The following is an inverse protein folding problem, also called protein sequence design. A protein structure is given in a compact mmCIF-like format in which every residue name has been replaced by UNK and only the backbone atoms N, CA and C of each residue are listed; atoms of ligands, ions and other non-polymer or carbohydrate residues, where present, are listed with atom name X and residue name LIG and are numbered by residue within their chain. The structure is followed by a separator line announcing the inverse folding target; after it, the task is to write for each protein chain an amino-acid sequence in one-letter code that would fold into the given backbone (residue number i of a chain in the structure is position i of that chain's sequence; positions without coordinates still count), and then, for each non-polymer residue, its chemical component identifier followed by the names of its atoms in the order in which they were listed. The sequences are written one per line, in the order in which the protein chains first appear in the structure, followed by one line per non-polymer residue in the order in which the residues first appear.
data_IF_487640140981
#
_entry.id   IF_487640140981
#
_cell.length_a   1.000
_cell.length_b   1.000
_cell.length_c   1.000
_cell.angle_alpha   90.00
_cell.angle_beta   90.00
_cell.angle_gamma   90.00
#
_symmetry.space_group_name_H-M   'P 1'
#
loop_
_entity.id
_entity.type
_entity.pdbx_description
1 polymer ?
#
# COMPACT_ATOMS: atom_id res chain seq x y z
N UNK A 1 47.92 -45.63 18.09
CA UNK A 1 47.55 -45.75 16.14
C UNK A 1 47.27 -44.41 15.74
N UNK A 2 47.67 -43.27 15.26
CA UNK A 2 47.34 -41.94 14.90
C UNK A 2 46.76 -41.96 13.35
N UNK A 3 45.74 -41.71 13.62
CA UNK A 3 44.44 -42.06 12.35
C UNK A 3 44.71 -40.40 11.95
N UNK A 4 45.14 -40.50 10.72
CA UNK A 4 45.82 -39.40 9.53
C UNK A 4 44.40 -38.44 9.25
N UNK A 5 44.48 -37.39 9.24
CA UNK A 5 43.14 -36.63 9.21
C UNK A 5 43.54 -36.17 7.74
N UNK A 6 43.15 -36.83 6.71
CA UNK A 6 43.41 -36.07 5.04
C UNK A 6 42.50 -34.52 5.12
N UNK A 7 43.07 -33.54 5.12
CA UNK A 7 42.75 -32.57 4.12
C UNK A 7 42.51 -32.08 3.15
N UNK A 8 40.58 -32.40 3.21
CA UNK A 8 40.18 -32.01 1.67
C UNK A 8 40.59 -30.88 1.30
N UNK A 9 41.58 -30.75 0.29
CA UNK A 9 42.00 -29.47 -1.12
C UNK A 9 40.94 -28.63 -1.46
N UNK A 10 41.11 -27.58 -2.30
CA UNK A 10 40.08 -26.71 -1.73
C UNK A 10 39.32 -27.06 -2.61
N UNK A 11 37.45 -26.64 -2.66
CA UNK A 11 36.75 -26.48 -3.87
C UNK A 11 37.04 -25.42 -4.32
N UNK A 12 36.52 -25.53 -5.60
CA UNK A 12 36.22 -24.17 -6.89
C UNK A 12 35.26 -23.24 -6.31
N UNK A 13 36.12 -22.48 -5.45
CA UNK A 13 35.14 -21.16 -5.56
C UNK A 13 34.93 -20.58 -7.17
N UNK A 14 33.44 -20.49 -7.32
CA UNK A 14 32.97 -19.60 -8.99
C UNK A 14 33.61 -18.23 -8.34
N UNK A 15 34.18 -17.60 -9.76
CA UNK A 15 33.81 -16.35 -9.82
C UNK A 15 33.06 -15.70 -9.34
N UNK A 16 33.27 -14.37 -8.62
CA UNK A 16 32.35 -13.50 -7.73
C UNK A 16 31.96 -12.66 -9.14
N UNK A 17 30.62 -12.45 -9.86
CA UNK A 17 29.62 -12.33 -10.22
C UNK A 17 30.17 -11.07 -10.07
N UNK A 18 30.30 -10.03 -11.44
CA UNK A 18 29.53 -8.64 -11.24
C UNK A 18 28.38 -8.35 -11.02
N UNK A 19 28.27 -7.25 -10.03
CA UNK A 19 26.48 -6.84 -10.23
C UNK A 19 25.91 -6.69 -11.50
N UNK A 20 26.44 -5.94 -12.73
CA UNK A 20 26.37 -6.07 -14.34
C UNK A 20 25.86 -7.62 -14.82
N UNK A 21 26.46 -8.77 -14.35
CA UNK A 21 26.26 -10.51 -14.54
C UNK A 21 25.08 -10.67 -14.38
N UNK A 22 24.59 -10.23 -12.64
CA UNK A 22 23.36 -10.28 -12.55
C UNK A 22 22.60 -10.07 -12.28
N UNK A 23 22.67 -8.69 -13.03
CA UNK A 23 21.01 -7.94 -13.88
C UNK A 23 21.15 -8.44 -14.85
N UNK A 24 21.77 -9.37 -15.97
CA UNK A 24 21.94 -10.28 -17.28
C UNK A 24 21.21 -11.32 -16.81
N UNK A 25 21.53 -11.79 -16.18
CA UNK A 25 20.93 -12.91 -15.13
C UNK A 25 19.39 -13.02 -15.03
N UNK A 26 19.27 -12.18 -14.35
CA UNK A 26 17.62 -11.54 -14.20
C UNK A 26 17.06 -11.13 -15.36
N UNK A 27 17.66 -10.61 -16.33
CA UNK A 27 16.74 -10.23 -17.79
C UNK A 27 16.50 -11.37 -18.47
N UNK A 28 17.68 -12.25 -18.41
CA UNK A 28 17.73 -13.41 -19.27
C UNK A 28 16.54 -14.59 -18.82
N UNK A 29 15.89 -14.89 -16.88
CA UNK A 29 15.21 -15.49 -16.20
C UNK A 29 13.92 -15.00 -16.59
N UNK A 30 13.28 -13.64 -16.96
CA UNK A 30 12.53 -13.15 -17.20
C UNK A 30 12.04 -13.34 -18.26
N UNK A 31 12.33 -13.09 -19.08
CA UNK A 31 12.62 -13.35 -21.01
C UNK A 31 12.05 -14.75 -20.92
N UNK A 32 12.31 -16.13 -20.31
CA UNK A 32 12.19 -17.43 -20.09
C UNK A 32 10.75 -17.65 -19.55
N UNK A 33 10.64 -16.46 -18.19
CA UNK A 33 9.27 -16.69 -17.83
C UNK A 33 8.24 -16.21 -18.36
N UNK A 34 8.59 -14.91 -19.12
CA UNK A 34 7.54 -14.32 -20.28
C UNK A 34 7.14 -15.38 -21.35
N UNK A 35 7.89 -16.43 -21.24
CA UNK A 35 8.37 -17.26 -22.75
C UNK A 35 7.58 -18.77 -22.47
N UNK A 36 7.70 -18.78 -20.88
CA UNK A 36 7.19 -20.14 -20.27
C UNK A 36 5.70 -20.61 -20.13
N UNK A 37 4.55 -21.25 -20.39
CA UNK A 37 3.04 -21.32 -19.49
C UNK A 37 3.80 -21.68 -18.49
N UNK A 38 4.84 -22.73 -18.06
CA UNK A 38 4.59 -23.28 -16.76
C UNK A 38 6.10 -22.92 -16.16
N UNK A 39 6.47 -21.87 -15.54
CA UNK A 39 7.34 -21.13 -15.10
C UNK A 39 7.85 -21.82 -14.03
N UNK A 40 7.67 -22.44 -12.89
CA UNK A 40 7.68 -23.30 -11.61
C UNK A 40 9.10 -23.19 -11.55
N UNK A 41 10.01 -24.26 -11.46
CA UNK A 41 11.34 -24.12 -11.99
C UNK A 41 12.04 -22.76 -11.97
N UNK A 42 11.51 -21.60 -12.91
CA UNK A 42 12.37 -20.74 -12.94
C UNK A 42 11.80 -19.55 -12.46
N UNK A 43 10.82 -19.72 -11.41
CA UNK A 43 10.59 -18.36 -10.11
C UNK A 43 11.89 -19.03 -8.94
N UNK A 44 12.09 -20.02 -9.05
CA UNK A 44 13.25 -20.73 -8.17
C UNK A 44 14.32 -20.10 -8.20
N UNK A 45 14.78 -19.92 -9.88
CA UNK A 45 15.72 -19.31 -10.39
C UNK A 45 15.80 -17.48 -10.07
N UNK A 46 14.95 -17.23 -10.47
CA UNK A 46 14.43 -16.30 -10.21
C UNK A 46 14.71 -15.60 -8.81
N UNK A 47 14.36 -16.15 -7.37
CA UNK A 47 14.79 -15.61 -5.75
C UNK A 47 16.22 -16.17 -6.05
N UNK A 48 17.20 -17.23 -6.65
CA UNK A 48 18.42 -17.02 -6.35
C UNK A 48 19.18 -15.99 -6.84
N UNK A 49 18.64 -15.53 -8.09
CA UNK A 49 19.26 -14.49 -8.54
C UNK A 49 18.74 -12.95 -7.52
N UNK A 50 17.81 -12.71 -6.99
CA UNK A 50 17.45 -11.79 -6.26
C UNK A 50 18.52 -11.76 -5.64
N UNK A 51 18.72 -12.72 -4.57
CA UNK A 51 19.62 -13.05 -3.19
C UNK A 51 21.32 -12.97 -3.44
N UNK A 52 21.53 -12.35 -4.74
CA UNK A 52 22.17 -11.71 -5.15
C UNK A 52 22.95 -10.22 -5.91
N UNK A 53 21.54 -9.93 -6.15
CA UNK A 53 21.04 -8.88 -6.40
C UNK A 53 21.02 -7.73 -4.92
N UNK A 54 20.94 -6.42 -5.03
CA UNK A 54 20.44 -5.40 -4.10
C UNK A 54 18.76 -5.03 -3.82
N UNK A 55 18.68 -6.00 -4.52
CA UNK A 55 16.98 -5.93 -4.68
C UNK A 55 16.25 -6.27 -3.07
N UNK A 56 15.08 -5.62 -2.39
CA UNK A 56 15.03 -5.62 -0.91
C UNK A 56 13.86 -6.99 -1.16
N UNK A 57 14.15 -7.75 -0.09
CA UNK A 57 13.85 -9.28 0.08
C UNK A 57 12.40 -9.05 0.16
N UNK A 58 11.28 -8.15 0.33
CA UNK A 58 10.08 -7.99 0.95
C UNK A 58 9.54 -8.00 -0.73
N UNK A 59 10.78 -6.98 -1.60
CA UNK A 59 10.01 -6.72 -3.16
C UNK A 59 10.08 -8.31 -4.19
N UNK A 60 11.22 -8.42 -3.62
CA UNK A 60 11.44 -10.18 -4.28
C UNK A 60 10.42 -11.02 -3.70
N UNK A 61 9.94 -11.20 -2.67
CA UNK A 61 9.22 -12.04 -2.39
C UNK A 61 8.08 -11.77 -2.84
N UNK A 62 7.48 -10.66 -2.78
CA UNK A 62 5.94 -10.00 -3.25
C UNK A 62 5.97 -10.75 -4.84
N UNK A 63 6.81 -10.38 -5.44
CA UNK A 63 6.74 -10.82 -6.92
C UNK A 63 6.69 -12.28 -7.15
N UNK A 64 7.38 -13.04 -6.16
CA UNK A 64 8.22 -14.54 -6.24
C UNK A 64 6.12 -15.40 -6.17
N UNK A 65 5.91 -14.51 -5.25
CA UNK A 65 4.84 -14.67 -4.58
C UNK A 65 3.36 -15.01 -5.60
N UNK A 66 3.17 -13.81 -5.95
CA UNK A 66 2.12 -13.41 -6.40
C UNK A 66 2.15 -14.08 -8.08
N UNK A 67 4.18 -14.21 -8.51
CA UNK A 67 4.48 -13.95 -10.03
C UNK A 67 3.86 -12.98 -10.81
N UNK A 68 4.16 -11.87 -10.29
CA UNK A 68 3.75 -11.05 -11.10
C UNK A 68 5.07 -10.15 -11.78
N UNK A 69 4.35 -10.54 -13.19
CA UNK A 69 5.41 -10.45 -14.63
C UNK A 69 5.59 -8.57 -14.93
N UNK A 70 4.74 -8.20 -13.95
CA UNK A 70 4.59 -6.48 -14.81
C UNK A 70 5.91 -5.85 -13.53
N UNK A 71 5.41 -6.04 -12.45
CA UNK A 71 6.30 -5.82 -11.20
C UNK A 71 8.09 -6.15 -11.31
N UNK A 72 8.31 -7.42 -12.11
CA UNK A 72 9.46 -7.92 -12.74
C UNK A 72 10.03 -6.94 -13.34
N UNK A 73 9.21 -6.66 -14.33
CA UNK A 73 9.83 -6.40 -15.37
C UNK A 73 10.15 -4.79 -14.87
N UNK A 74 9.38 -4.42 -14.38
CA UNK A 74 9.53 -2.71 -13.46
C UNK A 74 10.43 -2.39 -13.10
N UNK A 75 11.08 -3.60 -11.98
CA UNK A 75 12.28 -3.93 -11.11
C UNK A 75 13.62 -3.70 -12.12
N UNK A 76 13.35 -4.91 -13.43
CA UNK A 76 14.77 -5.04 -14.35
C UNK A 76 14.64 -3.88 -14.75
N UNK A 77 14.01 -3.32 -15.12
CA UNK A 77 14.03 -1.55 -15.60
C UNK A 77 14.49 -1.10 -14.58
N UNK A 78 14.67 -0.57 -13.57
CA UNK A 78 15.13 0.57 -12.61
C UNK A 78 16.60 -0.42 -12.49
N UNK A 79 16.89 -1.29 -11.90
CA UNK A 79 17.82 -1.90 -12.09
C UNK A 79 19.23 -1.44 -13.42
N UNK A 80 18.58 -1.82 -14.32
CA UNK A 80 18.87 -1.37 -14.93
C UNK A 80 19.70 0.04 -15.52
N UNK A 81 18.49 1.15 -15.02
CA UNK A 81 18.66 2.46 -15.11
C UNK A 81 19.64 3.20 -13.95
N UNK A 82 20.33 2.14 -12.62
CA UNK A 82 20.88 2.12 -11.78
C UNK A 82 20.23 3.49 -10.33
N UNK A 83 18.74 3.26 -10.98
CA UNK A 83 17.78 3.76 -9.60
C UNK A 83 17.39 2.81 -8.98
N UNK A 84 17.74 3.23 -7.52
CA UNK A 84 17.65 2.31 -6.35
C UNK A 84 16.12 1.84 -6.20
N UNK A 85 16.32 1.14 -6.04
CA UNK A 85 14.02 0.26 -6.11
C UNK A 85 13.43 1.09 -5.42
N UNK A 86 12.92 1.89 -5.52
CA UNK A 86 12.50 2.57 -4.52
C UNK A 86 10.84 1.64 -5.23
N UNK A 87 10.02 1.02 -4.58
CA UNK A 87 8.69 0.41 -3.77
C UNK A 87 7.83 1.27 -5.14
N UNK A 88 7.10 0.43 -5.62
CA UNK A 88 5.84 1.50 -6.83
C UNK A 88 5.36 0.43 -5.29
N UNK A 89 4.53 1.10 -4.12
CA UNK A 89 3.44 0.93 -3.22
C UNK A 89 1.69 1.12 -3.97
N UNK A 90 2.04 -0.12 -5.60
CA UNK A 90 0.55 -0.28 -5.48
C UNK A 90 -0.01 -0.85 -4.72
N UNK A 91 -0.08 -0.63 -3.29
CA UNK A 91 -1.30 -1.02 -2.56
C UNK A 91 -1.36 -0.08 -1.36
N UNK A 92 -1.11 1.10 -1.69
CA UNK A 92 -2.57 2.76 -1.24
C UNK A 92 -3.64 2.20 -1.82
N UNK A 93 -5.01 1.69 -1.17
CA UNK A 93 -5.67 1.78 -1.62
C UNK A 93 -6.31 2.83 -2.48
N UNK A 94 -6.54 2.43 -3.93
CA UNK A 94 -6.87 3.55 -4.93
C UNK A 94 -8.44 4.22 -5.04
N UNK A 95 -8.20 5.15 -4.01
CA UNK A 95 -9.54 5.60 -3.39
C UNK A 95 -9.69 6.43 -4.68
N UNK A 96 -11.21 6.38 -5.12
CA UNK A 96 -11.30 7.00 -6.31
C UNK A 96 -11.64 7.97 -6.37
N UNK A 97 -11.00 8.50 -7.29
CA UNK A 97 -10.99 10.03 -7.62
C UNK A 97 -12.08 10.49 -7.54
N UNK A 98 -12.61 11.58 -6.62
CA UNK A 98 -14.37 11.82 -6.50
C UNK A 98 -14.60 12.44 -7.96
N UNK A 99 -16.00 12.34 -8.19
CA UNK A 99 -16.34 13.79 -9.07
C UNK A 99 -16.41 15.29 -8.39
N UNK A 100 -16.45 16.23 -8.67
CA UNK A 100 -16.29 17.34 -8.18
C UNK A 100 -17.83 17.68 -7.28
N UNK A 101 -19.05 17.24 -7.96
CA UNK A 101 -19.97 17.46 -7.59
C UNK A 101 -20.32 16.27 -6.49
N UNK A 102 -20.07 15.35 -6.72
CA UNK A 102 -19.97 14.18 -5.43
C UNK A 102 -19.43 14.74 -3.91
N UNK A 103 -18.24 14.94 -4.66
CA UNK A 103 -17.76 15.72 -3.46
C UNK A 103 -18.55 16.79 -2.54
N UNK A 104 -19.44 17.63 -3.30
CA UNK A 104 -20.13 19.16 -2.69
C UNK A 104 -21.82 18.67 -2.20
N UNK A 105 -22.25 17.42 -3.03
CA UNK A 105 -22.92 16.54 -2.15
C UNK A 105 -22.95 15.76 -0.57
N UNK A 106 -21.85 15.44 -1.13
CA UNK A 106 -21.17 14.23 0.37
C UNK A 106 -21.02 15.63 1.37
N UNK A 107 -20.48 16.27 0.93
CA UNK A 107 -19.97 17.23 2.49
C UNK A 107 -20.94 17.93 2.72
N UNK A 108 -21.92 18.25 1.73
CA UNK A 108 -23.68 18.55 2.58
C UNK A 108 -23.86 17.74 2.85
N UNK A 109 -24.15 16.46 2.96
CA UNK A 109 -25.03 15.44 3.59
C UNK A 109 -24.25 15.74 4.86
N UNK A 110 -23.28 15.71 5.25
CA UNK A 110 -22.22 15.09 6.12
C UNK A 110 -22.59 16.62 7.33
N UNK A 111 -22.61 17.81 6.96
CA UNK A 111 -22.38 19.03 7.20
C UNK A 111 -24.60 19.34 7.69
N UNK A 112 -25.12 18.86 7.25
CA UNK A 112 -26.63 18.69 7.87
C UNK A 112 -27.22 17.56 8.77
N UNK A 113 -26.19 16.51 8.31
CA UNK A 113 -26.13 15.43 9.88
C UNK A 113 -25.33 15.80 10.76
N UNK A 114 -24.22 16.85 10.73
CA UNK A 114 -23.99 17.06 11.88
C UNK A 114 -25.03 18.48 12.65
N UNK A 115 -25.39 18.79 12.03
CA UNK A 115 -26.37 20.12 12.04
C UNK A 115 -27.21 19.33 12.97
N UNK A 116 -27.85 18.28 12.43
CA UNK A 116 -29.06 17.64 12.77
C UNK A 116 -28.96 17.11 14.63
N UNK A 117 -27.46 16.11 14.47
CA UNK A 117 -27.05 15.67 15.71
C UNK A 117 -26.80 16.63 16.65
N UNK A 118 -26.34 18.26 16.62
CA UNK A 118 -26.09 18.79 17.44
C UNK A 118 -27.11 19.59 17.87
N UNK A 119 -28.92 19.54 17.15
CA UNK A 119 -29.81 19.83 17.80
C UNK A 119 -30.48 19.39 18.61
N UNK A 120 -30.34 17.78 18.42
CA UNK A 120 -30.73 16.72 18.86
C UNK A 120 -30.05 16.62 20.37
N UNK A 121 -29.13 16.73 20.40
CA UNK A 121 -28.27 16.95 22.08
C UNK A 121 -28.16 18.04 22.63
N UNK A 122 -28.80 19.25 22.25
CA UNK A 122 -29.34 20.68 22.61
C UNK A 122 -30.53 20.11 22.96
N UNK A 123 -31.38 19.45 22.36
CA UNK A 123 -33.14 19.46 23.03
C UNK A 123 -32.95 18.45 24.04
N UNK A 124 -32.23 17.40 23.71
CA UNK A 124 -32.10 16.44 25.11
C UNK A 124 -31.05 16.79 26.57
N UNK A 125 -31.05 18.09 26.71
CA UNK A 125 -30.29 18.59 27.41
C UNK A 125 -31.49 19.36 28.36
N UNK A 126 -32.39 19.46 28.69
CA UNK A 126 -33.84 19.58 29.00
C UNK A 126 -33.51 20.77 30.06
N UNK A 127 -33.36 21.93 29.60
CA UNK A 127 -33.55 22.74 29.50
C UNK A 127 -34.96 23.88 28.88
N UNK A 128 -35.54 24.70 29.92
CA UNK A 128 -37.13 24.30 29.40
C UNK A 128 -36.85 25.37 27.97
N UNK A 129 -37.97 25.66 27.28
CA UNK A 129 -38.53 26.07 25.89
C UNK A 129 -38.36 27.63 25.95
N UNK A 130 -37.90 28.25 27.23
CA UNK A 130 -37.38 29.36 26.83
C UNK A 130 -36.11 30.09 26.96
N UNK A 131 -35.08 28.38 27.45
CA UNK A 131 -33.71 28.95 27.25
C UNK A 131 -33.03 28.63 26.21
N UNK A 132 -32.28 29.18 26.17
CA UNK A 132 -31.28 28.62 24.09
C UNK A 132 -30.30 27.73 24.76
N UNK A 133 -30.36 26.90 24.41
CA UNK A 133 -29.71 25.50 24.96
C UNK A 133 -28.39 25.62 25.01
N UNK A 134 -27.53 24.82 26.28
CA UNK A 134 -26.09 24.82 26.29
C UNK A 134 -25.83 24.41 24.83
N UNK A 135 -24.79 25.11 24.05
CA UNK A 135 -24.06 24.28 23.24
C UNK A 135 -23.36 23.26 22.94
N UNK A 136 -24.36 22.41 22.34
CA UNK A 136 -24.04 20.80 22.45
C UNK A 136 -22.44 20.60 21.29
N UNK A 137 -21.51 20.95 21.74
CA UNK A 137 -20.35 20.01 21.02
C UNK A 137 -20.37 19.03 20.20
N UNK A 138 -20.20 18.66 19.33
CA UNK A 138 -20.10 17.28 18.22
C UNK A 138 -18.30 17.12 17.67
N UNK A 139 -17.52 16.77 18.29
CA UNK A 139 -16.05 16.91 18.13
C UNK A 139 -16.67 15.96 16.61
N UNK A 140 -16.78 14.41 16.69
CA UNK A 140 -17.13 13.27 15.23
C UNK A 140 -18.39 12.91 15.25
N UNK A 141 -18.33 12.34 14.17
CA UNK A 141 -19.66 11.35 13.69
C UNK A 141 -19.29 10.85 12.86
N UNK A 142 -20.04 9.32 12.97
CA UNK A 142 -19.79 8.61 12.00
C UNK A 142 -20.25 8.68 10.46
N UNK A 143 -19.23 8.20 9.88
CA UNK A 143 -19.87 8.68 8.09
C UNK A 143 -21.69 7.82 7.84
N UNK A 144 -22.23 8.97 7.27
CA UNK A 144 -23.63 8.93 6.73
C UNK A 144 -23.45 7.61 5.62
N UNK A 145 -24.65 6.59 5.78
CA UNK A 145 -24.77 5.30 4.82
C UNK A 145 -24.99 6.14 3.04
N UNK A 146 -25.60 7.61 3.22
CA UNK A 146 -25.77 7.82 2.38
C UNK A 146 -24.73 7.98 0.59
N UNK A 147 -23.79 7.58 1.29
CA UNK A 147 -22.29 7.77 0.27
C UNK A 147 -21.35 6.19 1.05
N UNK A 148 -21.04 5.81 0.04
CA UNK A 148 -19.44 4.72 0.50
C UNK A 148 -18.71 5.32 1.51
N UNK A 149 -18.11 4.23 2.06
CA UNK A 149 -17.13 4.78 3.20
C UNK A 149 -15.94 5.41 2.56
N UNK A 150 -15.56 4.80 1.12
CA UNK A 150 -14.27 5.32 0.24
C UNK A 150 -14.39 6.59 -0.12
N UNK A 151 -15.35 7.40 -0.34
CA UNK A 151 -15.76 8.52 -0.79
C UNK A 151 -15.19 9.78 1.03
N UNK A 152 -16.04 8.92 2.13
CA UNK A 152 -15.29 9.87 2.70
C UNK A 152 -14.00 9.50 3.27
N UNK A 153 -13.64 8.53 3.11
CA UNK A 153 -11.75 8.38 3.06
C UNK A 153 -11.19 9.17 1.94
N UNK A 154 -12.13 9.44 0.69
CA UNK A 154 -11.21 10.24 -0.36
C UNK A 154 -11.58 11.64 0.09
N UNK A 155 -12.53 12.29 0.63
CA UNK A 155 -13.04 13.88 1.40
C UNK A 155 -11.88 13.90 2.30
N UNK A 156 -11.56 13.24 3.17
CA UNK A 156 -10.79 13.09 4.55
C UNK A 156 -9.36 13.40 3.89
N UNK A 157 -8.87 12.17 2.99
CA UNK A 157 -7.57 12.42 2.04
C UNK A 157 -7.51 13.61 1.39
N UNK A 158 -8.44 14.32 0.74
CA UNK A 158 -8.38 15.66 0.39
C UNK A 158 -7.92 16.65 1.51
N UNK A 159 -8.34 16.35 2.49
CA UNK A 159 -8.28 17.73 3.86
C UNK A 159 -9.30 18.44 3.86
N UNK A 160 -11.08 17.82 3.17
CA UNK A 160 -12.33 18.48 3.52
C UNK A 160 -12.72 17.97 5.20
N UNK A 161 -12.08 16.94 5.10
CA UNK A 161 -12.53 16.23 6.90
C UNK A 161 -11.27 15.39 7.51
N UNK A 162 -11.89 15.18 8.66
CA UNK A 162 -10.77 14.55 9.31
C UNK A 162 -11.33 13.40 9.81
N UNK A 163 -10.15 11.88 9.19
CA UNK A 163 -10.48 10.90 9.89
C UNK A 163 -10.13 10.47 11.08
N UNK A 164 -11.37 10.31 11.94
CA UNK A 164 -10.44 9.95 13.04
C UNK A 164 -10.33 8.42 13.75
N UNK A 165 -10.95 8.27 12.60
CA UNK A 165 -10.77 6.41 12.73
C UNK A 165 -11.70 5.72 13.02
N UNK A 166 -12.24 4.15 12.93
CA UNK A 166 -13.37 3.22 13.07
C UNK A 166 -14.75 4.04 12.45
N UNK A 167 -14.44 4.93 11.30
CA UNK A 167 -15.60 5.32 9.85
C UNK A 167 -15.79 6.79 10.86
N UNK A 168 -15.12 7.33 12.17
CA UNK A 168 -15.81 8.67 12.41
C UNK A 168 -15.16 9.59 11.77
N UNK A 169 -15.95 10.69 11.08
CA UNK A 169 -15.04 12.07 10.74
C UNK A 169 -15.53 12.94 11.51
N UNK A 170 -14.74 14.38 11.53
CA UNK A 170 -15.08 15.56 11.94
C UNK A 170 -14.51 16.61 10.60
N UNK A 171 -15.72 18.18 11.15
CA UNK A 171 -14.86 18.60 9.87
C UNK A 171 -13.69 19.77 10.42
N UNK A 172 -13.11 19.60 9.80
CA UNK A 172 -11.49 20.60 10.39
C UNK A 172 -12.19 21.91 10.83
N UNK A 173 -11.95 22.53 12.19
CA UNK A 173 -11.88 23.71 12.52
C UNK A 173 -11.07 25.20 11.92
#
# INVERSE_FOLDING_TARGET
MAKNKKKKKGGYKPPVKSPQDIINDLVVIAQKIHSADEPGPLWGDLHKAFLKSDVDKEIAAKIIMHKDKEELDSVIRQLKTGIEVAISEKTSMELPTLDHETQIEALRCFRKRVKFMKLDRESKLGVGPLTSGKDANVDSMMAPHDYPMDVWLALARDGHLIDDGGGFFHVPQ
#
